data_IF_018843825221
#
_entry.id   IF_018843825221
#
_cell.length_a   1.000
_cell.length_b   1.000
_cell.length_c   1.000
_cell.angle_alpha   90.00
_cell.angle_beta   90.00
_cell.angle_gamma   90.00
#
_symmetry.space_group_name_H-M   'P 1'
#
loop_
_entity.id
_entity.type
_entity.pdbx_description
1 polymer ?
#
# COMPACT_ATOMS: atom_id res chain seq x y z
N UNK A 1 35.87 -11.44 -8.25
CA UNK A 1 35.85 -12.17 -6.82
C UNK A 1 34.60 -11.50 -6.90
N UNK A 2 33.62 -12.31 -6.93
CA UNK A 2 32.15 -11.98 -6.79
C UNK A 2 31.94 -12.62 -5.22
N UNK A 3 31.32 -10.96 -4.78
CA UNK A 3 30.86 -11.60 -3.07
C UNK A 3 29.11 -11.98 -3.56
N UNK A 4 29.25 -12.93 -2.69
CA UNK A 4 28.05 -13.84 -2.88
C UNK A 4 27.15 -13.09 -1.41
N UNK A 5 26.20 -12.14 -1.51
CA UNK A 5 25.60 -11.79 -0.10
C UNK A 5 24.71 -13.07 0.16
N UNK A 6 25.31 -14.24 1.60
CA UNK A 6 24.53 -14.35 2.31
C UNK A 6 23.36 -13.61 3.10
N UNK A 7 22.25 -14.02 2.67
CA UNK A 7 21.30 -13.33 3.99
C UNK A 7 21.27 -13.82 4.83
N UNK A 8 21.52 -14.02 6.19
CA UNK A 8 21.22 -14.81 7.18
C UNK A 8 19.56 -15.19 7.27
N UNK A 9 19.78 -16.67 7.68
CA UNK A 9 18.34 -17.38 7.83
C UNK A 9 18.15 -17.29 9.02
N UNK A 10 17.68 -16.04 9.67
CA UNK A 10 17.08 -16.01 10.97
C UNK A 10 16.07 -16.87 11.25
N UNK A 11 16.20 -18.40 11.96
CA UNK A 11 14.87 -18.88 12.00
C UNK A 11 14.55 -18.21 13.48
N UNK A 12 13.44 -18.09 13.31
CA UNK A 12 12.36 -17.81 14.45
C UNK A 12 12.28 -18.80 15.73
N UNK A 13 12.58 -19.26 16.42
CA UNK A 13 12.37 -19.80 17.72
C UNK A 13 10.94 -19.64 17.70
N UNK A 14 9.89 -20.16 17.94
CA UNK A 14 8.26 -19.67 18.29
C UNK A 14 8.29 -19.76 19.66
N UNK A 15 8.44 -19.33 20.42
CA UNK A 15 8.22 -19.25 21.91
C UNK A 15 6.96 -19.94 22.22
N UNK A 16 6.82 -20.67 23.18
CA UNK A 16 5.45 -21.50 23.28
C UNK A 16 4.84 -21.19 24.03
N UNK A 17 4.03 -19.93 24.01
CA UNK A 17 2.55 -19.99 24.67
C UNK A 17 2.08 -21.59 25.08
N UNK A 18 1.49 -22.20 25.72
CA UNK A 18 0.96 -23.22 26.03
C UNK A 18 -0.30 -23.34 25.98
N UNK A 19 -1.14 -23.74 25.02
CA UNK A 19 -2.33 -23.63 24.93
C UNK A 19 -3.30 -24.16 23.77
N UNK A 20 -2.60 -24.13 22.46
CA UNK A 20 -3.42 -24.51 21.02
C UNK A 20 -2.53 -25.37 20.42
N UNK A 21 -3.04 -27.21 20.00
CA UNK A 21 -2.14 -28.05 18.96
C UNK A 21 -2.95 -26.96 17.70
N UNK A 22 -1.57 -26.13 16.98
CA UNK A 22 -1.42 -25.30 15.62
C UNK A 22 -1.60 -26.60 14.52
N UNK A 23 -2.66 -26.59 13.85
CA UNK A 23 -2.23 -27.27 12.50
C UNK A 23 -1.17 -27.45 12.10
N UNK A 24 -0.76 -28.51 11.88
CA UNK A 24 0.39 -28.52 10.62
C UNK A 24 0.62 -28.20 9.79
N UNK A 25 -0.72 -27.97 8.84
CA UNK A 25 -1.08 -27.91 7.18
C UNK A 25 -0.63 -26.10 7.70
N UNK A 26 -0.94 -25.39 8.25
CA UNK A 26 -1.47 -24.04 8.97
C UNK A 26 -0.18 -23.40 8.95
N UNK A 27 0.69 -24.00 9.67
CA UNK A 27 2.18 -23.89 10.08
C UNK A 27 3.03 -24.13 9.16
N UNK A 28 2.79 -25.02 7.99
CA UNK A 28 3.42 -24.73 6.78
C UNK A 28 3.45 -23.63 5.81
N UNK A 29 1.82 -23.55 5.68
CA UNK A 29 1.83 -22.34 4.94
C UNK A 29 2.36 -21.33 5.62
N UNK A 30 2.28 -20.75 6.66
CA UNK A 30 2.61 -19.77 7.35
C UNK A 30 4.34 -19.79 6.88
N UNK A 31 4.87 -20.54 6.91
CA UNK A 31 6.33 -20.44 6.66
C UNK A 31 6.19 -20.21 5.41
N UNK A 32 5.44 -20.73 4.72
CA UNK A 32 5.77 -20.50 2.99
C UNK A 32 5.70 -18.89 3.03
N UNK A 33 4.83 -18.34 3.49
CA UNK A 33 4.00 -16.80 3.31
C UNK A 33 5.34 -16.20 3.86
N UNK A 34 5.89 -16.83 5.23
CA UNK A 34 6.87 -15.93 5.71
C UNK A 34 8.21 -15.57 4.98
N UNK A 35 8.60 -17.05 4.34
CA UNK A 35 9.53 -17.11 3.43
C UNK A 35 9.64 -16.49 1.93
N UNK A 36 8.27 -15.87 1.68
CA UNK A 36 7.89 -15.11 0.59
C UNK A 36 7.77 -13.78 1.11
N UNK A 37 7.91 -13.19 2.39
CA UNK A 37 8.36 -11.82 3.01
C UNK A 37 7.07 -11.39 3.18
N UNK A 38 6.45 -11.95 2.93
CA UNK A 38 5.01 -11.51 3.27
C UNK A 38 3.89 -11.52 4.40
N UNK A 39 4.56 -11.80 5.34
CA UNK A 39 4.17 -11.81 6.61
C UNK A 39 4.68 -10.48 7.40
N UNK A 40 3.80 -10.06 8.60
CA UNK A 40 4.53 -8.97 9.40
C UNK A 40 3.71 -9.75 10.84
N UNK A 41 4.82 -9.79 11.67
CA UNK A 41 4.50 -10.15 12.98
C UNK A 41 3.49 -9.34 13.13
N UNK A 42 2.48 -9.65 14.84
CA UNK A 42 1.73 -8.66 14.98
C UNK A 42 2.55 -8.92 16.77
N UNK A 43 2.56 -8.31 17.20
CA UNK A 43 3.65 -8.48 18.79
C UNK A 43 2.12 -7.81 19.99
N UNK A 44 1.94 -8.74 20.94
CA UNK A 44 0.42 -8.44 22.06
C UNK A 44 1.43 -7.37 22.80
N UNK A 45 0.69 -5.74 22.43
CA UNK A 45 1.34 -4.88 23.98
C UNK A 45 1.08 -5.52 25.47
N UNK A 46 2.39 -5.46 26.19
CA UNK A 46 2.61 -5.50 27.61
C UNK A 46 1.53 -4.45 28.43
N UNK A 47 0.32 -3.44 27.92
CA UNK A 47 -0.40 -2.54 28.46
C UNK A 47 -0.68 -1.82 27.17
N UNK A 48 -1.10 -0.61 27.59
CA UNK A 48 -1.77 0.35 26.01
C UNK A 48 -0.47 0.54 25.20
N UNK A 49 -0.65 0.67 24.13
CA UNK A 49 -0.04 1.12 22.74
C UNK A 49 0.85 2.24 22.97
N UNK A 50 1.91 2.65 22.68
CA UNK A 50 2.80 3.97 23.09
C UNK A 50 2.17 4.76 21.61
N UNK A 51 1.73 6.06 21.54
CA UNK A 51 1.87 6.98 20.58
C UNK A 51 3.47 7.56 20.61
N UNK A 52 4.25 7.49 21.21
CA UNK A 52 5.43 8.27 21.11
C UNK A 52 6.28 7.26 20.14
N UNK A 53 6.83 7.51 19.24
CA UNK A 53 7.96 6.64 18.48
C UNK A 53 9.23 6.15 18.81
N UNK A 54 9.55 7.00 20.08
CA UNK A 54 10.95 6.64 20.82
C UNK A 54 10.22 5.85 21.29
N UNK A 55 9.53 5.53 22.17
CA UNK A 55 8.62 4.40 22.90
C UNK A 55 9.54 2.89 23.08
N UNK A 56 10.50 2.62 24.55
CA UNK A 56 11.25 1.02 24.92
C UNK A 56 10.42 -0.17 23.90
N UNK A 57 8.65 0.10 24.22
CA UNK A 57 8.70 -0.84 23.95
C UNK A 57 8.24 -1.67 22.43
N UNK A 58 8.62 -0.47 21.20
CA UNK A 58 8.51 -0.35 20.20
C UNK A 58 10.31 -1.09 19.67
N UNK A 59 10.73 -1.03 20.71
CA UNK A 59 12.80 -1.39 20.57
C UNK A 59 12.74 -3.16 20.84
N UNK A 60 11.37 -3.73 21.62
CA UNK A 60 11.09 -5.18 21.66
C UNK A 60 10.08 -5.46 20.58
N UNK A 61 9.10 -5.02 20.17
CA UNK A 61 8.66 -5.34 19.06
C UNK A 61 9.04 -5.78 17.71
N UNK A 62 8.86 -7.27 17.42
CA UNK A 62 9.54 -7.46 16.18
C UNK A 62 9.41 -6.92 14.56
N UNK A 63 10.64 -6.78 13.80
CA UNK A 63 11.10 -5.52 12.49
C UNK A 63 11.08 -6.29 11.58
N UNK A 64 9.69 -5.59 10.81
CA UNK A 64 9.78 -6.37 9.68
C UNK A 64 10.01 -5.10 8.01
N UNK A 65 11.34 -5.36 7.74
CA UNK A 65 11.14 -4.41 6.72
C UNK A 65 11.06 -4.86 4.96
N UNK A 66 10.09 -3.98 4.80
CA UNK A 66 9.14 -4.09 3.58
C UNK A 66 9.73 -3.73 2.55
N UNK A 67 9.77 -4.27 1.34
CA UNK A 67 10.37 -3.61 -0.11
C UNK A 67 9.38 -2.60 -0.53
N UNK A 68 9.79 -1.60 -1.56
CA UNK A 68 8.73 -0.71 -1.92
C UNK A 68 8.89 -0.64 -3.41
N UNK A 69 8.29 -0.41 -3.85
CA UNK A 69 7.41 -0.62 -5.50
C UNK A 69 6.99 0.95 -6.01
N UNK A 70 7.47 1.30 -7.37
CA UNK A 70 6.80 2.72 -7.55
C UNK A 70 5.43 2.41 -8.30
N UNK A 71 4.90 2.80 -7.76
CA UNK A 71 3.27 3.01 -9.11
C UNK A 71 3.67 3.51 -9.95
N UNK A 72 3.19 2.75 -11.05
CA UNK A 72 3.04 2.67 -12.29
C UNK A 72 2.03 3.31 -13.15
N UNK A 73 0.82 2.71 -12.81
CA UNK A 73 -0.58 2.64 -13.53
C UNK A 73 -1.22 4.14 -13.40
N UNK A 74 -0.51 5.36 -13.09
CA UNK A 74 -1.14 6.83 -13.54
C UNK A 74 0.30 7.69 -13.87
N UNK A 75 -0.54 8.15 -14.60
CA UNK A 75 0.18 9.39 -15.49
C UNK A 75 0.11 10.68 -14.88
N UNK A 76 1.32 11.27 -14.60
CA UNK A 76 2.81 11.18 -15.70
C UNK A 76 3.00 10.10 -14.92
N UNK A 77 3.82 8.65 -15.83
CA UNK A 77 4.33 7.32 -14.97
C UNK A 77 5.58 8.26 -13.62
N UNK A 78 5.34 7.79 -12.76
CA UNK A 78 6.28 7.92 -11.47
C UNK A 78 7.57 8.03 -11.88
N UNK A 79 8.83 9.14 -11.62
CA UNK A 79 9.99 8.43 -11.84
C UNK A 79 10.00 7.43 -11.18
N UNK A 80 11.09 6.55 -10.93
CA UNK A 80 11.59 4.99 -9.80
C UNK A 80 11.73 5.63 -8.57
N UNK A 81 11.16 5.33 -8.07
CA UNK A 81 10.42 5.63 -6.61
C UNK A 81 11.99 5.71 -5.90
N UNK A 82 12.59 6.27 -5.51
CA UNK A 82 14.14 6.20 -4.98
C UNK A 82 14.75 5.25 -3.57
N UNK A 83 13.16 5.26 -2.95
CA UNK A 83 13.63 4.44 -1.65
C UNK A 83 13.07 3.08 -2.06
N UNK A 84 13.86 2.14 -0.91
CA UNK A 84 13.51 0.48 -1.36
C UNK A 84 12.52 -0.16 -0.44
N UNK A 85 12.82 1.21 0.37
CA UNK A 85 11.92 -0.01 1.42
C UNK A 85 11.54 0.57 3.04
N UNK A 86 10.62 0.15 3.25
CA UNK A 86 10.27 0.52 5.01
C UNK A 86 10.56 0.06 5.81
N UNK A 87 10.88 0.47 7.37
CA UNK A 87 10.55 -0.55 8.53
C UNK A 87 9.14 -0.51 9.31
N UNK A 88 8.45 -1.98 9.62
CA UNK A 88 7.22 -1.63 10.00
C UNK A 88 7.55 -2.43 11.66
N UNK A 89 6.50 -1.81 12.22
CA UNK A 89 6.71 -2.62 13.98
C UNK A 89 5.14 -2.23 13.93
N UNK A 90 4.48 -3.70 14.60
CA UNK A 90 3.07 -4.01 14.99
C UNK A 90 2.65 -3.89 16.49
N UNK A 91 2.23 -3.44 16.81
CA UNK A 91 1.28 -4.08 18.74
C UNK A 91 0.23 -3.77 18.26
N UNK A 92 -0.53 -4.79 18.90
CA UNK A 92 -2.10 -4.99 19.35
C UNK A 92 -2.03 -5.25 20.89
N UNK A 93 -3.45 -4.73 21.00
CA UNK A 93 -3.96 -4.73 22.66
C UNK A 93 -5.74 -4.67 22.38
N UNK A 94 -5.89 -5.95 22.94
CA UNK A 94 -7.44 -6.00 22.48
C UNK A 94 -8.10 -5.75 21.18
N UNK A 95 -8.86 -4.78 20.82
CA UNK A 95 -9.37 -4.17 19.40
C UNK A 95 -8.02 -3.17 19.05
N UNK A 96 -7.38 -2.75 19.80
CA UNK A 96 -6.41 -1.50 19.21
C UNK A 96 -5.18 -2.05 18.64
N UNK A 97 -4.81 -1.13 17.56
CA UNK A 97 -3.28 -1.70 17.03
C UNK A 97 -2.84 -0.75 16.39
N UNK A 98 -1.43 -0.68 16.92
CA UNK A 98 -0.59 0.32 16.56
C UNK A 98 0.45 0.04 15.82
N UNK A 99 0.84 0.87 14.59
CA UNK A 99 2.01 0.94 13.06
C UNK A 99 3.02 1.61 14.20
N UNK A 100 4.11 1.41 13.91
CA UNK A 100 5.93 2.23 14.31
C UNK A 100 5.64 2.47 12.57
N UNK A 101 6.13 3.09 11.56
CA UNK A 101 6.72 3.01 10.55
C UNK A 101 8.19 3.80 10.24
N UNK A 102 8.99 3.05 9.81
CA UNK A 102 10.21 4.11 9.92
C UNK A 102 10.73 4.28 8.26
N UNK A 103 11.08 5.25 7.71
CA UNK A 103 11.91 5.30 6.61
C UNK A 103 13.11 6.23 6.75
N UNK A 104 14.31 5.48 5.56
CA UNK A 104 15.25 6.69 5.44
C UNK A 104 14.42 8.24 4.77
N UNK A 105 14.97 9.22 5.03
CA UNK A 105 15.16 10.91 4.42
C UNK A 105 15.78 11.57 4.77
N UNK A 106 16.75 11.68 3.88
CA UNK A 106 17.53 13.05 3.96
C UNK A 106 17.17 14.54 4.55
N UNK A 107 15.67 14.89 3.87
CA UNK A 107 14.53 15.48 4.21
C UNK A 107 13.67 15.46 4.40
N UNK A 108 13.31 16.94 5.54
CA UNK A 108 12.24 16.76 6.23
C UNK A 108 11.34 18.01 5.39
N UNK A 109 10.37 17.19 4.70
CA UNK A 109 9.36 17.63 4.07
C UNK A 109 7.58 18.20 4.88
N UNK A 110 8.19 18.76 5.97
CA UNK A 110 6.45 19.34 6.60
C UNK A 110 5.63 20.12 6.55
N UNK A 111 6.02 21.26 5.15
CA UNK A 111 4.73 22.37 5.34
C UNK A 111 4.90 22.25 3.52
N UNK A 112 4.00 22.69 3.25
CA UNK A 112 3.02 22.41 1.86
C UNK A 112 2.50 24.31 1.52
N UNK A 113 3.34 25.21 2.46
CA UNK A 113 2.89 26.97 2.54
C UNK A 113 3.55 27.44 1.98
N UNK A 114 3.71 26.93 0.65
CA UNK A 114 4.37 27.13 -1.11
C UNK A 114 3.56 26.10 -2.38
N UNK A 115 3.72 26.92 -3.48
CA UNK A 115 2.66 26.27 -4.55
C UNK A 115 3.82 25.01 -5.15
N UNK A 116 5.12 25.31 -4.97
CA UNK A 116 6.13 23.70 -5.68
C UNK A 116 6.15 22.88 -4.45
N UNK A 117 5.84 23.22 -2.84
CA UNK A 117 6.26 22.55 -1.91
C UNK A 117 4.92 21.21 -1.99
N UNK A 118 5.62 20.25 -1.40
CA UNK A 118 5.27 18.96 -1.02
C UNK A 118 5.89 18.13 0.34
N UNK A 119 4.53 17.35 0.76
CA UNK A 119 4.77 17.14 1.92
C UNK A 119 5.14 15.44 1.80
N UNK A 120 6.09 14.83 2.98
CA UNK A 120 6.48 13.71 3.02
C UNK A 120 5.04 12.93 3.78
N UNK A 121 4.50 12.08 3.99
CA UNK A 121 3.42 11.23 3.84
C UNK A 121 3.66 9.46 4.44
N UNK A 122 2.77 9.17 4.80
CA UNK A 122 2.80 7.45 5.16
C UNK A 122 1.36 6.99 5.15
N UNK A 123 0.99 5.80 4.03
CA UNK A 123 -0.76 5.58 4.59
C UNK A 123 -0.59 4.43 5.01
N UNK A 124 -0.88 3.68 5.55
CA UNK A 124 -2.00 2.43 5.84
C UNK A 124 -3.03 1.80 4.99
N UNK A 125 -3.03 0.93 4.48
CA UNK A 125 -4.23 0.20 3.54
C UNK A 125 -4.82 -0.87 4.26
N UNK A 126 -6.15 -1.04 4.58
CA UNK A 126 -6.60 -2.34 4.88
C UNK A 126 -8.16 -2.74 3.96
N UNK A 127 -7.86 -4.04 3.52
CA UNK A 127 -9.01 -5.01 2.65
C UNK A 127 -10.04 -5.26 3.99
N UNK A 128 -11.11 -4.98 4.58
CA UNK A 128 -11.87 -5.34 5.62
C UNK A 128 -12.60 -6.64 5.43
N UNK A 129 -12.57 -7.32 4.17
CA UNK A 129 -13.11 -8.49 3.87
C UNK A 129 -12.46 -9.41 3.41
N UNK A 130 -11.79 -9.89 3.79
CA UNK A 130 -10.61 -11.06 3.80
C UNK A 130 -11.22 -12.45 3.43
N UNK A 131 -11.66 -13.00 2.15
CA UNK A 131 -12.45 -14.63 2.40
C UNK A 131 -11.30 -15.23 2.12
N UNK A 132 -10.60 -15.00 0.66
CA UNK A 132 -9.26 -15.80 -0.02
C UNK A 132 -8.85 -14.58 -0.72
N UNK A 133 -7.55 -15.34 -1.67
CA UNK A 133 -7.23 -13.70 -2.50
C UNK A 133 -7.79 -13.00 -3.13
N UNK A 134 -8.87 -13.66 -4.01
CA UNK A 134 -9.92 -13.06 -4.72
C UNK A 134 -10.69 -11.60 -4.22
N UNK A 135 -10.67 -12.25 -3.06
CA UNK A 135 -11.28 -10.77 -2.14
C UNK A 135 -10.87 -9.56 -2.28
N UNK A 136 -9.22 -9.88 -2.44
CA UNK A 136 -8.59 -8.37 -2.05
C UNK A 136 -8.77 -7.50 -3.31
N UNK A 137 -9.10 -6.63 -2.43
CA UNK A 137 -9.32 -4.76 -3.56
C UNK A 137 -8.32 -4.98 -4.31
N UNK A 138 -8.19 -4.13 -5.34
CA UNK A 138 -6.78 -3.45 -6.09
C UNK A 138 -6.34 -2.36 -5.12
N UNK A 139 -5.17 -2.83 -5.18
CA UNK A 139 -4.52 -2.09 -3.87
C UNK A 139 -3.87 -0.98 -4.09
N UNK A 140 -4.24 0.12 -5.08
CA UNK A 140 -4.23 1.17 -5.08
C UNK A 140 -5.09 2.26 -3.72
N UNK A 141 -6.67 1.67 -4.37
CA UNK A 141 -7.43 2.34 -3.69
C UNK A 141 -8.79 1.35 -3.91
N UNK A 142 -8.72 -0.13 -3.81
CA UNK A 142 -10.13 -1.02 -3.96
C UNK A 142 -10.61 -0.77 -5.09
N UNK A 143 -11.82 -0.94 -5.25
CA UNK A 143 -12.65 -0.65 -6.57
C UNK A 143 -13.84 -1.59 -6.24
N UNK A 144 -14.88 -1.13 -7.02
CA UNK A 144 -16.33 -1.59 -6.91
C UNK A 144 -16.27 -2.89 -6.11
N UNK A 145 -17.37 -2.96 -5.06
CA UNK A 145 -17.52 -3.86 -3.90
C UNK A 145 -16.19 -4.60 -3.54
N UNK A 146 -15.21 -4.01 -3.92
CA UNK A 146 -14.24 -4.06 -2.79
C UNK A 146 -13.59 -3.07 -2.49
N UNK A 147 -14.01 -2.70 -0.94
CA UNK A 147 -13.78 -1.40 -0.82
C UNK A 147 -12.45 -1.52 0.00
N UNK A 148 -11.40 -0.52 -0.32
CA UNK A 148 -10.16 -0.04 0.87
C UNK A 148 -10.17 0.95 2.35
N UNK A 149 -10.00 0.46 3.21
CA UNK A 149 -9.83 1.47 4.26
C UNK A 149 -8.54 1.80 4.61
N UNK A 150 -8.15 3.28 4.53
CA UNK A 150 -6.92 4.05 4.73
C UNK A 150 -6.98 4.66 6.00
N UNK A 151 -5.81 4.92 6.41
CA UNK A 151 -5.14 5.90 7.35
C UNK A 151 -4.23 6.33 6.94
N UNK A 152 -4.23 7.97 6.97
CA UNK A 152 -2.92 8.64 5.92
C UNK A 152 -2.58 9.35 6.86
N UNK A 153 -1.54 9.63 7.43
CA UNK A 153 -0.52 10.48 8.48
C UNK A 153 0.47 11.32 7.36
N UNK A 154 0.11 12.65 7.53
CA UNK A 154 1.11 13.88 6.79
C UNK A 154 1.53 14.72 7.61
N UNK A 155 3.19 14.56 7.14
CA UNK A 155 4.10 15.27 8.00
C UNK A 155 3.54 17.27 7.81
N UNK A 156 2.90 17.75 6.76
CA UNK A 156 1.89 18.73 7.13
C UNK A 156 1.18 19.00 8.35
N UNK A 157 0.17 18.30 7.96
CA UNK A 157 -0.85 17.94 9.68
C UNK A 157 -0.13 17.67 10.68
N UNK A 158 0.76 17.24 10.79
CA UNK A 158 1.92 17.27 11.86
C UNK A 158 2.46 18.43 12.67
N UNK A 159 2.73 18.98 11.75
CA UNK A 159 3.14 20.21 11.73
C UNK A 159 2.12 21.30 12.19
N UNK A 160 1.18 21.33 11.76
CA UNK A 160 -0.44 22.25 12.36
C UNK A 160 -0.73 21.32 13.12
N UNK A 161 -0.71 20.61 14.33
CA UNK A 161 -1.01 19.79 15.03
C UNK A 161 -0.08 20.00 16.56
N UNK A 162 1.49 20.30 16.41
CA UNK A 162 2.63 20.99 17.12
C UNK A 162 2.16 22.13 17.44
N UNK A 163 2.39 23.21 15.76
CA UNK A 163 2.46 24.54 16.30
C UNK A 163 0.99 25.16 15.41
N UNK A 164 0.49 25.00 15.19
CA UNK A 164 -0.63 25.63 14.83
C UNK A 164 -0.36 25.88 12.78
N UNK A 165 -2.07 26.11 12.40
CA UNK A 165 -2.04 25.94 10.80
C UNK A 165 -0.84 27.26 10.33
N UNK A 166 0.40 26.41 8.90
CA UNK A 166 1.15 26.92 8.12
C UNK A 166 0.18 27.83 7.27
N UNK A 167 0.21 29.16 6.91
CA UNK A 167 -0.29 29.64 5.79
C UNK A 167 0.76 30.31 5.14
N UNK A 168 0.17 31.34 4.27
CA UNK A 168 1.05 32.51 3.59
C UNK A 168 2.20 33.20 4.67
N UNK A 169 1.73 33.52 5.38
CA UNK A 169 2.71 34.28 6.72
C UNK A 169 3.50 33.88 7.21
N UNK A 170 3.47 32.27 7.56
CA UNK A 170 4.47 31.86 8.15
C UNK A 170 5.56 31.33 7.23
N UNK A 171 4.96 31.02 5.69
CA UNK A 171 5.99 30.69 4.52
C UNK A 171 7.02 31.78 3.90
N UNK A 172 6.33 33.05 4.33
CA UNK A 172 6.76 34.61 3.53
C UNK A 172 6.68 35.54 4.51
N UNK A 173 7.72 35.33 5.12
CA UNK A 173 7.80 36.29 6.66
C UNK A 173 8.16 37.76 6.12
N UNK A 174 7.26 38.73 6.14
CA UNK A 174 7.35 39.80 5.68
C UNK A 174 6.61 40.50 4.59
N UNK A 175 6.27 39.22 3.66
CA UNK A 175 4.77 39.13 2.73
C UNK A 175 3.66 40.43 3.55
N UNK A 176 3.29 41.15 3.12
CA UNK A 176 1.86 41.34 3.37
C UNK A 176 0.87 40.64 2.34
N UNK A 177 0.10 39.89 2.75
CA UNK A 177 -0.69 39.10 1.91
C UNK A 177 -1.91 40.16 1.70
N UNK A 178 -2.40 40.40 0.53
CA UNK A 178 -3.46 41.13 -0.05
C UNK A 178 -4.66 40.47 0.19
N UNK A 179 -5.01 40.30 1.24
CA UNK A 179 -6.31 39.21 1.33
C UNK A 179 -7.21 40.33 2.33
N UNK A 180 -8.59 39.83 1.51
CA UNK A 180 -9.83 40.62 2.46
C UNK A 180 -9.74 40.84 3.21
N UNK A 181 -10.25 41.34 4.59
CA UNK A 181 -10.63 41.16 5.93
C UNK A 181 -11.85 41.20 6.57
N UNK A 182 -12.41 39.62 5.27
CA UNK A 182 -13.48 39.16 5.43
C UNK A 182 -12.87 37.72 4.64
N UNK A 183 -12.14 36.85 5.24
CA UNK A 183 -11.63 35.82 4.42
C UNK A 183 -12.85 34.56 4.27
N UNK A 184 -13.13 34.79 2.94
CA UNK A 184 -14.42 33.70 2.75
C UNK A 184 -13.24 32.80 2.04
N UNK A 185 -13.21 31.92 3.10
CA UNK A 185 -12.33 30.35 3.35
C UNK A 185 -13.92 29.03 2.48
N UNK A 186 -14.04 29.77 1.60
CA UNK A 186 -14.79 28.51 0.87
C UNK A 186 -14.77 27.16 0.87
N UNK A 187 -13.26 26.94 0.53
CA UNK A 187 -12.85 25.48 1.48
C UNK A 187 -12.84 24.75 2.41
N UNK A 188 -12.43 25.60 3.62
CA UNK A 188 -13.10 25.24 4.73
C UNK A 188 -14.51 25.72 5.14
N UNK A 189 -15.30 26.34 4.74
CA UNK A 189 -16.97 26.54 4.77
C UNK A 189 -17.27 24.88 4.13
N UNK A 190 -16.86 24.87 2.89
CA UNK A 190 -17.21 23.58 2.82
C UNK A 190 -16.37 22.27 2.77
N UNK A 191 -15.93 22.35 4.09
CA UNK A 191 -15.26 20.82 5.14
C UNK A 191 -14.79 20.47 4.73
N UNK A 192 -13.56 21.09 3.48
CA UNK A 192 -12.53 20.02 2.96
C UNK A 192 -11.35 20.03 3.83
N UNK A 193 -11.13 18.67 3.84
CA UNK A 193 -10.32 18.31 4.78
C UNK A 193 -8.72 19.19 4.93
N UNK A 194 -8.23 19.64 3.52
CA UNK A 194 -7.00 20.00 3.37
C UNK A 194 -6.72 21.78 4.01
N UNK A 195 -8.07 22.22 4.35
CA UNK A 195 -8.33 23.54 4.17
C UNK A 195 -8.44 23.70 5.81
N UNK A 196 -8.74 22.87 6.56
CA UNK A 196 -8.92 23.22 8.13
C UNK A 196 -7.61 24.01 8.87
N UNK A 197 -7.93 25.04 9.55
CA UNK A 197 -7.50 25.52 10.35
C UNK A 197 -6.75 24.92 11.84
N UNK A 198 -7.81 24.80 12.16
CA UNK A 198 -7.74 24.04 13.40
C UNK A 198 -7.67 22.25 13.69
N UNK A 199 -6.25 22.01 13.59
CA UNK A 199 -6.30 20.19 13.22
C UNK A 199 -5.96 19.54 14.20
N UNK A 200 -6.53 18.04 14.91
CA UNK A 200 -6.32 17.73 15.94
C UNK A 200 -6.04 16.45 15.97
N UNK A 201 -5.25 16.07 14.62
CA UNK A 201 -4.81 14.78 14.62
C UNK A 201 -3.89 14.86 12.84
N UNK A 202 -2.80 14.33 12.94
CA UNK A 202 -1.78 14.20 11.32
C UNK A 202 -2.26 13.48 11.10
N UNK A 203 -3.35 12.31 11.02
CA UNK A 203 -3.96 11.03 10.52
C UNK A 203 -5.01 11.24 9.81
N UNK A 204 -5.59 11.37 8.40
CA UNK A 204 -6.71 11.12 8.19
C UNK A 204 -7.07 10.11 7.66
N UNK A 205 -8.45 9.33 8.13
CA UNK A 205 -9.50 8.46 8.24
C UNK A 205 -10.36 8.57 6.75
N UNK A 206 -9.79 7.82 5.77
CA UNK A 206 -10.42 7.31 4.61
C UNK A 206 -10.89 6.10 4.18
N UNK A 207 -11.59 6.09 3.63
CA UNK A 207 -12.40 5.04 2.54
C UNK A 207 -12.28 5.22 0.58
N UNK A 208 -12.35 4.32 0.30
CA UNK A 208 -12.47 4.43 -1.29
C UNK A 208 -12.57 2.94 -1.65
N UNK A 209 -13.22 3.00 -2.99
CA UNK A 209 -13.66 2.03 -3.73
C UNK A 209 -13.26 1.71 -4.91
N UNK A 210 -12.24 2.27 -5.29
CA UNK A 210 -11.41 2.88 -6.68
C UNK A 210 -10.94 3.46 -6.91
N UNK A 211 -10.38 4.61 -7.79
CA UNK A 211 -9.82 5.77 -8.26
C UNK A 211 -10.83 6.67 -7.99
N UNK A 212 -10.48 7.88 -7.43
CA UNK A 212 -11.40 8.76 -7.50
C UNK A 212 -12.46 9.17 -6.38
N UNK A 213 -12.34 7.90 -5.71
CA UNK A 213 -13.69 7.72 -4.49
C UNK A 213 -13.39 7.86 -3.04
N UNK A 214 -11.72 8.92 -3.36
CA UNK A 214 -11.56 8.71 -1.66
C UNK A 214 -11.61 9.66 -0.96
N UNK A 215 -12.67 9.10 -0.02
CA UNK A 215 -13.35 9.91 0.94
C UNK A 215 -12.96 10.07 2.31
N UNK A 216 -13.09 11.26 2.89
CA UNK A 216 -12.46 11.22 4.35
C UNK A 216 -13.63 11.35 4.91
N UNK A 217 -13.46 10.46 6.21
CA UNK A 217 -14.53 9.40 7.28
C UNK A 217 -13.98 10.03 8.70
N UNK A 218 -15.01 10.01 9.90
CA UNK A 218 -14.15 10.22 11.06
C UNK A 218 -13.56 9.36 11.64
N UNK A 219 -12.75 9.90 12.10
CA UNK A 219 -11.37 9.02 12.88
C UNK A 219 -11.58 8.95 14.47
N UNK A 220 -12.73 8.61 14.95
CA UNK A 220 -12.75 8.37 16.71
C UNK A 220 -11.88 7.34 16.58
N UNK A 221 -10.85 7.58 17.76
CA UNK A 221 -10.11 6.70 17.90
C UNK A 221 -8.90 6.40 17.23
N UNK A 222 -8.57 7.27 16.22
CA UNK A 222 -7.38 7.31 15.29
C UNK A 222 -6.51 8.56 15.55
N UNK A 223 -4.70 8.05 16.17
CA UNK A 223 -4.23 8.92 16.42
C UNK A 223 -2.73 8.55 15.92
N UNK A 224 -2.18 9.17 15.49
CA UNK A 224 -0.74 9.44 15.16
C UNK A 224 0.06 10.75 15.78
N UNK A 225 1.41 9.94 15.70
CA UNK A 225 2.60 11.21 15.82
C UNK A 225 3.69 10.77 15.12
N UNK A 226 4.32 11.41 14.67
CA UNK A 226 5.41 11.81 13.25
C UNK A 226 7.03 12.15 13.91
N UNK A 227 7.79 11.91 13.99
CA UNK A 227 8.74 12.35 14.24
C UNK A 227 9.71 12.26 13.45
N UNK A 228 10.47 13.28 13.51
CA UNK A 228 12.04 13.26 12.15
C UNK A 228 13.04 13.74 12.94
N UNK A 229 14.08 12.63 13.05
CA UNK A 229 15.64 12.40 13.97
C UNK A 229 16.49 12.24 12.29
N UNK A 230 17.77 12.67 12.67
CA UNK A 230 18.97 12.13 12.19
C UNK A 230 18.84 11.56 10.28
N UNK A 231 18.12 12.34 9.76
CA UNK A 231 17.37 11.76 8.25
C UNK A 231 16.40 10.78 8.11
N UNK A 232 15.87 10.58 8.88
CA UNK A 232 14.56 9.28 9.38
C UNK A 232 13.39 10.09 9.85
N UNK A 233 12.20 9.08 9.19
CA UNK A 233 10.89 9.55 9.51
C UNK A 233 10.79 8.41 10.75
N UNK A 234 10.03 8.42 11.47
CA UNK A 234 9.36 7.59 12.80
C UNK A 234 8.00 7.63 12.86
N UNK A 235 6.86 7.51 12.49
CA UNK A 235 5.62 7.68 12.40
C UNK A 235 4.95 6.35 13.45
N UNK A 236 4.16 6.42 14.23
CA UNK A 236 3.49 5.70 14.68
C UNK A 236 1.95 6.27 14.70
N UNK A 237 1.22 5.13 14.43
CA UNK A 237 -0.63 5.25 14.05
C UNK A 237 -1.23 4.24 14.59
N UNK A 238 -2.22 4.05 15.39
CA UNK A 238 -2.60 4.09 16.18
C UNK A 238 -4.43 4.00 16.35
N UNK A 239 -5.35 2.64 16.34
CA UNK A 239 -6.33 2.76 15.86
C UNK A 239 -7.38 1.57 16.13
N UNK A 240 -8.69 1.87 15.79
CA UNK A 240 -9.08 0.68 16.11
C UNK A 240 -8.99 -0.73 14.56
N UNK A 241 -8.56 -2.18 15.07
CA UNK A 241 -8.13 -3.02 14.36
C UNK A 241 -9.25 -3.17 12.90
N UNK A 242 -9.22 -3.13 12.07
CA UNK A 242 -10.18 -3.18 11.13
C UNK A 242 -10.68 -3.99 10.70
N UNK A 243 -9.52 -4.92 10.18
CA UNK A 243 -9.66 -6.47 9.74
C UNK A 243 -9.85 -7.23 10.72
N UNK A 244 -10.56 -8.26 10.91
CA UNK A 244 -10.69 -9.75 12.17
C UNK A 244 -11.49 -10.85 11.91
N UNK A 245 -10.99 -11.60 12.74
CA UNK A 245 -11.64 -13.20 12.85
C UNK A 245 -11.25 -14.05 12.20
N UNK A 246 -9.82 -14.12 11.95
CA UNK A 246 -9.21 -15.17 11.03
C UNK A 246 -7.54 -15.21 11.80
N UNK A 247 -7.57 -14.16 12.53
CA UNK A 247 -5.78 -14.64 13.05
C UNK A 247 -4.89 -13.61 11.56
N UNK A 248 -5.26 -13.27 10.74
CA UNK A 248 -4.66 -12.56 9.33
C UNK A 248 -5.34 -12.20 8.77
N UNK A 249 -4.73 -10.39 9.10
CA UNK A 249 -5.53 -9.42 7.94
C UNK A 249 -4.70 -9.05 7.02
N UNK A 250 -5.24 -8.35 6.25
CA UNK A 250 -4.08 -7.74 4.82
C UNK A 250 -4.13 -6.00 4.68
N UNK A 251 -2.88 -5.85 4.72
CA UNK A 251 -1.98 -4.90 4.80
C UNK A 251 -1.61 -4.16 4.04
N UNK A 252 -1.15 -3.22 3.71
CA UNK A 252 -0.38 -2.37 2.51
C UNK A 252 -0.11 -1.22 2.90
N UNK A 253 1.29 -1.08 2.65
CA UNK A 253 1.60 0.76 3.08
C UNK A 253 1.75 1.64 1.28
N UNK A 254 1.90 2.69 1.80
CA UNK A 254 2.33 3.83 0.67
C UNK A 254 2.71 4.91 1.10
N UNK A 255 4.10 5.63 0.62
CA UNK A 255 5.30 6.38 0.98
C UNK A 255 5.18 7.78 -0.07
N UNK A 256 5.22 8.63 0.45
CA UNK A 256 5.56 9.85 -0.41
C UNK A 256 6.37 10.78 0.12
N UNK A 257 7.36 11.03 -0.85
CA UNK A 257 8.44 12.16 -0.64
C UNK A 257 8.36 13.10 -1.11
N UNK A 258 8.05 14.28 -0.52
CA UNK A 258 7.92 15.97 -0.47
C UNK A 258 8.99 16.66 -1.28
N UNK A 259 10.09 16.08 -1.17
CA UNK A 259 11.60 16.23 -1.95
C UNK A 259 11.53 16.02 -3.29
N UNK A 260 11.35 15.25 -3.16
CA UNK A 260 10.47 14.35 -5.10
C UNK A 260 9.36 14.84 -5.44
N UNK A 261 8.81 15.38 -4.88
CA UNK A 261 7.35 16.16 -5.02
C UNK A 261 6.17 14.45 -5.35
N UNK A 262 6.64 13.80 -4.46
CA UNK A 262 5.61 12.75 -4.73
C UNK A 262 4.14 13.11 -3.99
N UNK A 263 3.08 13.40 -5.05
CA UNK A 263 1.84 13.52 -4.25
C UNK A 263 0.96 12.32 -4.92
N UNK A 264 -0.74 12.53 -4.39
CA UNK A 264 -1.33 11.67 -5.12
C UNK A 264 -1.06 10.23 -5.31
N UNK A 265 -0.92 9.53 -6.85
CA UNK A 265 -0.43 8.28 -7.25
C UNK A 265 0.81 8.08 -7.29
N UNK A 266 1.54 9.15 -7.10
CA UNK A 266 3.22 9.61 -7.50
C UNK A 266 3.51 9.04 -6.17
N UNK A 267 4.06 7.43 -5.81
CA UNK A 267 4.22 7.15 -4.49
C UNK A 267 5.04 6.07 -4.53
N UNK A 268 5.66 5.38 -3.66
CA UNK A 268 6.43 4.21 -3.29
C UNK A 268 5.04 3.39 -2.73
N UNK A 269 4.53 1.73 -3.30
CA UNK A 269 3.53 1.13 -2.17
C UNK A 269 4.56 -0.38 -2.26
N UNK A 270 3.43 -0.90 -1.04
CA UNK A 270 4.26 -2.13 -1.02
C UNK A 270 3.19 -3.47 -1.77
N UNK A 271 3.39 -4.54 -1.82
CA UNK A 271 1.97 -5.27 -2.77
C UNK A 271 1.41 -5.88 -1.39
N UNK A 272 0.42 -6.10 -1.28
CA UNK A 272 -0.28 -6.69 0.12
C UNK A 272 0.65 -7.58 0.75
N UNK A 273 0.67 -6.80 2.02
CA UNK A 273 1.30 -8.01 3.35
C UNK A 273 -0.06 -8.40 4.21
N UNK A 274 0.39 -9.14 5.35
CA UNK A 274 -0.43 -9.78 6.08
C UNK A 274 0.24 -9.74 7.68
N UNK A 275 -0.52 -9.06 8.27
CA UNK A 275 -0.43 -9.07 9.33
C UNK A 275 -1.27 -10.26 10.56
N UNK A 276 0.13 -10.79 10.81
CA UNK A 276 0.06 -12.26 12.09
C UNK A 276 0.07 -12.31 13.01
N UNK A 277 -1.59 -12.09 13.77
CA UNK A 277 -1.41 -12.22 15.21
C UNK A 277 -1.50 -13.30 15.79
N UNK A 278 -0.13 -13.50 16.69
CA UNK A 278 0.37 -14.52 17.44
C UNK A 278 -0.95 -15.58 18.04
N UNK A 279 -1.00 -16.25 18.40
CA UNK A 279 -2.29 -17.03 18.68
C UNK A 279 -3.63 -17.13 18.59
N UNK A 280 -3.45 -16.39 17.36
CA UNK A 280 -4.79 -16.41 16.74
C UNK A 280 -5.31 -17.72 15.71
N UNK A 281 -5.66 -18.75 15.65
CA UNK A 281 -5.89 -19.87 14.54
C UNK A 281 -5.87 -19.13 13.47
N UNK A 282 -5.77 -19.84 11.77
CA UNK A 282 -6.08 -19.12 10.50
C UNK A 282 -6.26 -20.79 9.75
N UNK A 283 -7.32 -20.31 9.05
CA UNK A 283 -7.59 -20.91 8.23
C UNK A 283 -7.23 -22.17 7.43
N UNK A 284 -6.61 -23.06 7.23
CA UNK A 284 -5.62 -23.57 5.91
C UNK A 284 -5.66 -23.01 4.64
N UNK A 285 -7.17 -23.41 4.17
CA UNK A 285 -7.66 -23.45 3.21
C UNK A 285 -7.53 -21.52 2.52
N UNK A 286 -7.52 -20.94 3.86
CA UNK A 286 -7.52 -19.10 3.63
C UNK A 286 -5.55 -18.55 3.62
N UNK A 287 -5.04 -19.56 4.21
CA UNK A 287 -3.89 -19.45 4.09
C UNK A 287 -2.80 -19.73 2.33
N UNK A 288 -3.78 -21.40 2.00
CA UNK A 288 -3.08 -21.55 0.94
C UNK A 288 -3.32 -20.91 -0.17
N UNK A 289 -4.88 -19.68 -0.46
CA UNK A 289 -5.32 -18.74 -1.16
C UNK A 289 -3.91 -17.80 -1.50
N UNK A 290 -3.44 -17.42 -0.22
CA UNK A 290 -2.57 -16.04 -0.30
C UNK A 290 -1.05 -16.51 -0.46
N UNK A 291 -0.45 -17.48 -0.88
CA UNK A 291 0.44 -18.48 -1.41
C UNK A 291 1.03 -17.52 -2.83
N UNK A 292 2.03 -16.84 -3.20
CA UNK A 292 2.55 -16.45 -4.34
C UNK A 292 3.25 -17.51 -5.27
N UNK A 293 3.04 -18.12 -5.32
CA UNK A 293 3.76 -19.73 -6.02
C UNK A 293 3.45 -19.74 -6.76
N UNK A 294 4.05 -20.36 -8.28
CA UNK A 294 4.17 -20.50 -9.57
C UNK A 294 2.80 -21.80 -9.31
N UNK A 295 2.19 -21.22 -10.52
CA UNK A 295 1.04 -21.58 -10.72
C UNK A 295 0.94 -22.70 -11.24
N UNK A 296 -0.17 -23.88 -10.66
CA UNK A 296 0.39 -25.48 -10.72
C UNK A 296 -0.09 -25.92 -12.07
N UNK A 297 0.67 -26.34 -13.30
CA UNK A 297 0.69 -27.01 -14.40
C UNK A 297 1.03 -25.54 -15.34
N UNK A 298 1.06 -24.43 -15.01
CA UNK A 298 1.40 -23.35 -15.88
C UNK A 298 2.66 -23.19 -16.65
N UNK A 299 3.02 -22.75 -17.69
CA UNK A 299 4.16 -22.99 -18.70
C UNK A 299 4.58 -21.58 -18.83
N UNK A 300 5.00 -20.91 -18.08
CA UNK A 300 5.58 -19.22 -18.40
C UNK A 300 6.52 -19.13 -19.68
N UNK A 301 7.15 -20.13 -20.43
CA UNK A 301 7.53 -20.12 -21.45
C UNK A 301 6.44 -19.87 -22.74
N UNK A 302 5.37 -20.80 -22.70
CA UNK A 302 4.31 -20.44 -23.22
C UNK A 302 3.50 -18.99 -23.27
N UNK A 303 3.33 -18.65 -21.95
CA UNK A 303 3.11 -17.50 -21.04
C UNK A 303 3.60 -16.68 -22.06
N UNK A 304 4.61 -16.49 -22.13
CA UNK A 304 5.72 -15.22 -22.68
C UNK A 304 5.44 -15.59 -24.48
N UNK A 305 4.92 -16.39 -25.12
CA UNK A 305 4.41 -16.49 -26.73
C UNK A 305 3.22 -15.76 -26.76
N UNK A 306 2.56 -16.47 -25.83
CA UNK A 306 1.26 -15.80 -25.73
C UNK A 306 0.75 -14.15 -25.56
N UNK A 307 1.86 -13.57 -25.10
CA UNK A 307 1.36 -12.12 -24.92
C UNK A 307 1.66 -11.48 -26.23
N UNK A 308 3.14 -12.55 -26.92
CA UNK A 308 2.70 -11.69 -28.36
C UNK A 308 1.66 -12.35 -29.53
N UNK A 309 0.94 -13.54 -29.00
CA UNK A 309 0.40 -14.39 -30.69
C UNK A 309 -1.32 -13.30 -29.83
N UNK A 310 -1.69 -12.59 -28.76
CA UNK A 310 -2.79 -12.22 -28.42
C UNK A 310 -2.77 -11.05 -28.38
N UNK A 311 -1.71 -9.92 -28.65
CA UNK A 311 -1.55 -8.66 -29.16
C UNK A 311 -1.29 -7.99 -27.81
N UNK A 312 -1.03 -8.45 -26.78
CA UNK A 312 -0.86 -7.92 -25.63
C UNK A 312 -0.05 -6.55 -26.19
N UNK A 313 1.34 -7.18 -26.48
CA UNK A 313 2.45 -6.59 -26.83
C UNK A 313 2.03 -4.96 -27.82
N UNK A 314 1.38 -4.68 -28.55
CA UNK A 314 0.67 -3.84 -29.12
C UNK A 314 0.14 -2.66 -28.27
N UNK A 315 -0.13 -3.25 -27.05
CA UNK A 315 -0.36 -2.19 -26.17
C UNK A 315 0.40 -1.88 -25.10
N UNK A 316 0.82 -2.98 -24.61
CA UNK A 316 1.87 -2.85 -23.15
C UNK A 316 3.21 -3.18 -23.20
N UNK A 317 3.69 -2.60 -22.30
CA UNK A 317 5.17 -2.64 -22.37
C UNK A 317 5.97 -3.92 -21.56
N UNK A 318 6.80 -4.89 -22.08
CA UNK A 318 7.12 -5.90 -21.44
C UNK A 318 8.85 -5.85 -21.53
N UNK A 319 9.42 -6.24 -20.78
CA UNK A 319 11.08 -6.57 -20.42
C UNK A 319 11.48 -6.35 -21.66
N UNK A 320 11.42 -7.37 -22.99
CA UNK A 320 12.27 -7.15 -23.85
C UNK A 320 11.40 -6.54 -25.37
N UNK A 321 10.63 -5.81 -25.08
CA UNK A 321 9.61 -5.22 -25.88
C UNK A 321 8.94 -3.65 -25.21
N UNK A 322 10.01 -2.43 -24.77
CA UNK A 322 9.56 -1.46 -24.03
C UNK A 322 9.38 -0.46 -25.02
N UNK A 323 8.74 -0.67 -26.06
CA UNK A 323 8.71 0.40 -27.39
C UNK A 323 7.06 0.74 -27.79
N UNK A 324 6.12 -0.30 -26.89
CA UNK A 324 4.26 -0.28 -26.92
C UNK A 324 4.35 1.17 -26.90
N UNK A 325 3.42 1.93 -27.43
CA UNK A 325 2.51 3.13 -27.72
C UNK A 325 1.82 4.02 -26.57
N UNK A 326 2.29 3.12 -25.26
CA UNK A 326 2.43 3.86 -23.89
C UNK A 326 0.48 3.52 -23.54
N UNK A 327 -0.54 2.72 -24.51
CA UNK A 327 -1.54 2.48 -24.96
C UNK A 327 -2.36 1.62 -23.41
N UNK A 328 -1.40 0.84 -22.59
CA UNK A 328 -1.61 -0.12 -21.72
C UNK A 328 -0.39 0.34 -20.45
N UNK A 329 -1.02 -0.29 -19.23
CA UNK A 329 0.47 0.40 -18.20
C UNK A 329 1.90 -0.54 -18.85
N UNK A 330 2.75 -0.48 -17.81
CA UNK A 330 4.00 -1.32 -18.41
C UNK A 330 4.22 -2.42 -17.48
N UNK A 331 4.53 -3.19 -18.42
CA UNK A 331 4.25 -4.70 -17.14
C UNK A 331 5.24 -5.43 -17.06
N UNK A 332 6.85 -4.83 -17.39
CA UNK A 332 8.01 -5.21 -17.25
C UNK A 332 7.74 -5.56 -16.13
N UNK A 333 7.64 -4.94 -15.03
CA UNK A 333 7.42 -5.43 -13.86
C UNK A 333 6.39 -6.03 -13.06
N UNK A 334 5.07 -6.59 -13.69
CA UNK A 334 3.73 -6.64 -13.48
C UNK A 334 3.86 -7.48 -12.12
N UNK A 335 4.49 -8.12 -12.02
CA UNK A 335 4.99 -9.22 -10.87
C UNK A 335 5.56 -8.99 -9.55
N UNK A 336 5.92 -7.83 -9.53
CA UNK A 336 6.66 -6.81 -7.96
C UNK A 336 5.16 -6.41 -7.60
N UNK A 337 4.23 -5.91 -8.07
CA UNK A 337 3.61 -5.13 -7.50
C UNK A 337 2.15 -6.27 -7.10
N UNK A 338 1.58 -6.96 -8.73
CA UNK A 338 0.38 -7.41 -8.90
C UNK A 338 -0.09 -8.81 -7.81
N UNK A 339 -0.72 -9.22 -7.60
CA UNK A 339 -0.92 -11.06 -7.15
C UNK A 339 -1.08 -11.42 -8.47
N UNK A 340 -0.84 -13.09 -8.65
CA UNK A 340 -1.61 -13.42 -9.63
C UNK A 340 -3.31 -13.30 -9.50
N UNK A 341 -4.20 -13.21 -9.05
CA UNK A 341 -5.52 -13.33 -9.01
C UNK A 341 -6.02 -12.23 -9.94
N UNK A 342 -5.57 -10.77 -9.30
CA UNK A 342 -5.78 -9.84 -9.84
C UNK A 342 -4.66 -9.45 -11.49
N UNK A 343 -3.74 -10.69 -11.92
CA UNK A 343 -3.48 -10.60 -12.89
C UNK A 343 -4.08 -10.82 -13.75
N UNK A 344 -5.20 -12.65 -13.22
CA UNK A 344 -6.26 -12.79 -13.83
C UNK A 344 -7.05 -12.31 -14.40
N UNK A 345 -8.26 -11.95 -13.46
CA UNK A 345 -9.25 -10.57 -13.15
C UNK A 345 -8.99 -9.66 -14.16
N UNK A 346 -7.66 -9.40 -14.23
CA UNK A 346 -7.63 -7.67 -15.47
C UNK A 346 -7.57 -8.23 -16.45
N UNK A 347 -7.38 -9.91 -17.02
CA UNK A 347 -7.21 -10.15 -18.42
C UNK A 347 -8.62 -11.03 -18.74
N UNK A 348 -9.24 -11.25 -17.99
CA UNK A 348 -10.62 -11.74 -18.17
C UNK A 348 -11.76 -10.61 -18.03
N UNK A 349 -11.72 -9.88 -16.95
CA UNK A 349 -12.42 -9.03 -16.69
C UNK A 349 -12.10 -7.57 -16.64
N UNK A 350 -11.56 -6.68 -17.93
CA UNK A 350 -10.85 -5.57 -17.44
C UNK A 350 -11.61 -4.25 -16.77
N UNK A 351 -12.64 -4.75 -17.10
CA UNK A 351 -13.90 -3.31 -15.95
C UNK A 351 -13.74 -4.02 -14.91
N UNK A 352 -13.52 -4.86 -14.46
CA UNK A 352 -13.79 -4.85 -12.49
C UNK A 352 -12.36 -4.11 -12.00
N UNK A 353 -11.79 -3.70 -12.33
CA UNK A 353 -10.83 -2.35 -12.21
C UNK A 353 -10.13 -1.22 -13.30
N UNK A 354 -11.33 -0.20 -13.28
CA UNK A 354 -11.06 0.66 -14.57
C UNK A 354 -10.09 1.72 -13.67
N UNK A 355 -8.76 2.11 -14.40
CA UNK A 355 -7.88 3.12 -13.88
C UNK A 355 -8.32 4.14 -14.79
N UNK A 356 -9.21 5.77 -14.76
CA UNK A 356 -9.08 6.62 -15.12
C UNK A 356 -8.47 7.69 -15.55
N UNK A 357 -7.43 7.05 -16.31
CA UNK A 357 -6.57 7.59 -17.17
C UNK A 357 -6.58 7.83 -18.37
N UNK A 358 -6.32 9.15 -19.62
CA UNK A 358 -6.63 8.95 -20.57
C UNK A 358 -6.15 8.13 -21.54
N UNK A 359 -6.57 7.64 -22.31
CA UNK A 359 -6.32 6.61 -23.23
C UNK A 359 -6.55 4.70 -22.58
N UNK A 360 -6.90 4.73 -20.80
CA UNK A 360 -7.26 3.29 -20.46
C UNK A 360 -8.64 3.01 -20.31
N UNK A 361 -9.38 4.19 -20.79
CA UNK A 361 -10.82 3.61 -20.38
C UNK A 361 -11.73 4.84 -21.44
N UNK A 362 -13.01 4.57 -21.77
CA UNK A 362 -13.76 5.27 -22.49
C UNK A 362 -14.42 6.20 -21.25
N UNK A 363 -14.77 7.34 -21.24
CA UNK A 363 -15.22 8.25 -20.43
C UNK A 363 -16.86 8.64 -20.38
N UNK A 364 -17.20 8.37 -21.90
CA UNK A 364 -18.93 8.08 -21.76
C UNK A 364 -19.04 7.33 -21.43
N UNK A 365 -18.70 6.01 -21.77
CA UNK A 365 -19.37 4.29 -21.14
C UNK A 365 -19.03 3.66 -19.77
N UNK A 366 -17.86 4.13 -19.68
CA UNK A 366 -16.97 4.14 -18.05
C UNK A 366 -16.29 2.57 -18.60
N UNK A 367 -16.13 2.14 -19.92
CA UNK A 367 -15.48 0.69 -20.02
C UNK A 367 -13.83 1.10 -19.92
N UNK A 368 -13.40 -0.11 -19.90
CA UNK A 368 -11.60 -0.43 -19.78
C UNK A 368 -11.80 -0.43 -21.62
N UNK A 369 -10.41 0.34 -21.89
CA UNK A 369 -9.89 0.42 -23.42
C UNK A 369 -9.29 -1.35 -23.48
N UNK A 370 -8.86 -1.96 -22.45
CA UNK A 370 -8.37 -3.21 -22.86
C UNK A 370 -9.61 -4.35 -22.73
N UNK A 371 -9.54 -4.77 -24.06
CA UNK A 371 -10.52 -5.90 -24.62
C UNK A 371 -10.34 -6.87 -23.76
N UNK A 372 -11.49 -7.18 -23.21
CA UNK A 372 -11.80 -8.49 -22.41
C UNK A 372 -11.84 -9.79 -23.40
N UNK A 373 -11.12 -10.69 -22.64
CA UNK A 373 -10.90 -12.23 -23.27
C UNK A 373 -11.28 -13.12 -23.23
N UNK A 374 -12.63 -12.57 -21.97
CA UNK A 374 -13.61 -13.46 -21.22
C UNK A 374 -13.58 -14.90 -21.17
N UNK A 375 -14.33 -15.65 -21.83
CA UNK A 375 -13.79 -17.42 -22.19
C UNK A 375 -13.30 -17.65 -23.43
N UNK A 376 -12.80 -17.01 -24.07
CA UNK A 376 -12.26 -17.00 -25.45
C UNK A 376 -10.70 -17.80 -25.72
N UNK A 377 -10.63 -17.91 -24.74
CA UNK A 377 -9.18 -18.54 -24.45
C UNK A 377 -9.12 -19.60 -23.35
N UNK A 378 -8.51 -20.68 -23.65
CA UNK A 378 -8.60 -21.83 -22.57
C UNK A 378 -7.57 -21.55 -21.71
N UNK A 379 -8.69 -21.76 -19.75
CA UNK A 379 -8.14 -21.74 -19.30
C UNK A 379 -6.68 -21.90 -18.73
N UNK A 380 -6.03 -22.84 -19.36
CA UNK A 380 -4.36 -23.49 -19.01
C UNK A 380 -3.45 -21.96 -20.11
N UNK A 381 -4.40 -21.39 -21.00
CA UNK A 381 -3.49 -20.32 -21.49
C UNK A 381 -3.73 -18.64 -20.84
N UNK A 382 -4.77 -18.58 -19.88
CA UNK A 382 -4.72 -17.83 -19.02
C UNK A 382 -3.79 -17.91 -17.80
N UNK A 383 -3.50 -19.79 -17.69
CA UNK A 383 -2.61 -19.71 -16.14
C UNK A 383 -1.28 -19.37 -16.89
N UNK A 384 -0.69 -19.96 -17.82
CA UNK A 384 0.54 -19.95 -18.72
C UNK A 384 0.80 -18.04 -18.93
N UNK A 385 -0.02 -17.44 -19.36
CA UNK A 385 -0.04 -15.90 -19.52
C UNK A 385 0.78 -15.38 -17.67
N UNK A 386 -0.33 -15.37 -16.96
CA UNK A 386 -0.46 -15.16 -15.35
C UNK A 386 0.62 -15.24 -14.93
N UNK A 387 0.86 -16.93 -15.02
CA UNK A 387 2.91 -17.35 -14.54
C UNK A 387 4.06 -16.36 -15.37
N UNK A 388 3.54 -16.54 -16.53
CA UNK A 388 5.18 -15.56 -17.00
C UNK A 388 4.88 -14.14 -16.52
N UNK A 389 3.93 -13.41 -16.34
CA UNK A 389 3.32 -12.23 -15.50
C UNK A 389 4.13 -12.05 -13.99
N UNK A 390 3.98 -12.63 -13.48
CA UNK A 390 4.16 -13.25 -11.93
C UNK A 390 5.49 -13.34 -12.57
N UNK A 391 6.09 -13.71 -13.03
CA UNK A 391 7.91 -13.93 -13.31
C UNK A 391 8.92 -12.54 -13.23
N UNK A 392 7.71 -11.75 -13.77
CA UNK A 392 8.40 -10.33 -14.41
C UNK A 392 8.36 -9.44 -12.97
N UNK A 393 10.03 -9.58 -12.13
CA UNK A 393 9.81 -8.77 -10.88
C UNK A 393 10.71 -7.88 -11.18
#
# INVERSE_FOLDING_TARGET
MLFKLFLPLIAFVFGCAAGAKTDPMAEELLSKLSQEGNLITVAQAKGEIPTDPTDPAWQTTPESIIPLVSQTSLSPKTPVFQRTDISVRVLYAGKEIGFLISWSDPTRSESEAGVTKFRDAVAIGFAPNLKNADSLPYIGMGNKGRPMAIWHWKASWQEDVNHGYQGVGEAHAGMVPNISPIPHRTADEAGSPMAQMKRTSPVENLLAEGFGTLTSIPGKNLTGNGIWNQGRWHVVVKGVRRAGGKGIDPVTFAIWDGAKENRNGMKGLTRWRFLRFEGEPVPPDLLNSLIIGPLPGADPKRGKQLVTEMGCVSCHNFPNNPTANDVGPDLAHAGSIHRPEYLLESIKDPNAVIVPAPGYFDPETWTSTMPSFGDQIPEKDYNDVVEYLRSLQ
#
